data_IF_549220664887
#
_entry.id   IF_549220664887
#
_cell.length_a   1.000
_cell.length_b   1.000
_cell.length_c   1.000
_cell.angle_alpha   90.00
_cell.angle_beta   90.00
_cell.angle_gamma   90.00
#
_symmetry.space_group_name_H-M   'P 1'
#
loop_
_entity.id
_entity.type
_entity.pdbx_description
1 polymer ?
#
# COMPACT_ATOMS: atom_id res chain seq x y z
N UNK A 1 -11.56 12.73 19.72
CA UNK A 1 -9.79 12.09 19.10
C UNK A 1 -10.11 10.51 18.45
N UNK A 2 -11.00 10.31 16.93
CA UNK A 2 -11.42 9.02 16.59
C UNK A 2 -10.26 8.52 16.56
N UNK A 3 -10.41 7.05 16.83
CA UNK A 3 -9.66 5.90 17.35
C UNK A 3 -9.09 5.24 15.72
N UNK A 4 -8.02 4.88 15.72
CA UNK A 4 -7.80 3.99 15.00
C UNK A 4 -8.28 3.12 14.39
N UNK A 5 -8.66 2.43 13.34
CA UNK A 5 -9.04 0.69 13.10
C UNK A 5 -8.30 -0.17 13.25
N UNK A 6 -8.93 -1.20 13.04
CA UNK A 6 -8.14 -2.63 13.41
C UNK A 6 -7.82 -3.19 12.05
N UNK A 7 -6.82 -3.42 11.75
CA UNK A 7 -6.78 -4.49 10.69
C UNK A 7 -5.62 -5.68 10.80
N UNK A 8 -5.58 -6.40 9.81
CA UNK A 8 -4.26 -7.29 9.45
C UNK A 8 -3.12 -7.09 9.65
N UNK A 9 -2.43 -7.39 10.88
CA UNK A 9 -0.42 -7.41 10.84
C UNK A 9 -0.07 -6.75 9.67
N UNK A 10 -0.63 -7.20 8.20
CA UNK A 10 0.01 -8.28 7.22
C UNK A 10 -0.28 -7.53 6.35
N UNK A 11 -1.78 -6.16 6.36
CA UNK A 11 -2.32 -5.83 5.42
C UNK A 11 -1.43 -4.22 6.17
N UNK A 12 -1.09 -4.20 7.35
CA UNK A 12 -0.50 -3.10 7.65
C UNK A 12 0.75 -2.96 7.75
N UNK A 13 1.46 -4.02 7.46
CA UNK A 13 3.22 -4.32 7.15
C UNK A 13 3.03 -3.77 4.90
N UNK A 14 1.98 -4.29 4.81
CA UNK A 14 1.91 -4.31 2.91
C UNK A 14 1.48 -2.63 2.81
N UNK A 15 0.58 -2.13 3.58
CA UNK A 15 0.53 -0.29 3.38
C UNK A 15 1.88 0.49 4.02
N UNK A 16 2.33 0.18 5.09
CA UNK A 16 3.55 0.67 4.89
C UNK A 16 5.25 0.59 4.12
N UNK A 17 4.98 -0.63 3.86
CA UNK A 17 5.50 -1.08 2.70
C UNK A 17 5.83 -0.14 1.57
N UNK A 18 4.58 -0.30 0.63
CA UNK A 18 4.48 0.26 -0.80
C UNK A 18 4.32 2.04 -0.49
N UNK A 19 3.68 2.20 0.67
CA UNK A 19 4.00 3.67 1.57
C UNK A 19 5.39 4.43 1.25
N UNK A 20 6.60 3.05 2.08
CA UNK A 20 8.06 3.31 1.95
C UNK A 20 8.63 3.41 0.73
N UNK A 21 8.30 2.52 -0.69
CA UNK A 21 9.11 2.32 -1.56
C UNK A 21 8.28 3.72 -2.25
N UNK A 22 7.20 4.07 -2.06
CA UNK A 22 6.40 5.35 -2.84
C UNK A 22 7.37 6.61 -2.75
N UNK A 23 7.75 6.66 -1.22
CA UNK A 23 8.19 8.05 -1.01
C UNK A 23 9.57 7.86 -1.36
N UNK A 24 10.42 6.62 -0.98
CA UNK A 24 11.93 6.74 -1.61
C UNK A 24 12.00 7.09 -3.17
N UNK A 25 11.04 6.70 -3.98
CA UNK A 25 10.88 6.84 -5.49
C UNK A 25 10.17 8.70 -5.56
N UNK A 26 10.26 9.12 -4.92
CA UNK A 26 9.46 10.65 -5.06
C UNK A 26 8.03 10.22 -5.95
N UNK A 27 7.00 9.45 -5.36
CA UNK A 27 5.40 8.83 -5.69
C UNK A 27 4.64 9.59 -5.46
N UNK A 28 3.89 10.33 -6.00
CA UNK A 28 2.53 10.98 -5.19
C UNK A 28 1.68 9.91 -5.15
N UNK A 29 0.57 9.66 -3.86
CA UNK A 29 -0.40 9.28 -3.97
C UNK A 29 -1.27 9.28 -4.55
N UNK A 30 -1.80 10.45 -5.95
CA UNK A 30 -2.06 10.52 -7.14
C UNK A 30 -1.71 9.76 -8.11
N UNK A 31 -0.38 9.40 -8.16
CA UNK A 31 0.08 9.10 -9.67
C UNK A 31 0.20 7.26 -8.91
N UNK A 32 -0.22 6.32 -8.13
CA UNK A 32 -0.17 5.22 -7.30
C UNK A 32 -1.63 5.55 -7.85
N UNK A 33 -2.68 6.48 -7.49
CA UNK A 33 -4.14 6.12 -7.64
C UNK A 33 -4.22 5.67 -9.04
N UNK A 34 -3.99 6.57 -9.79
CA UNK A 34 -4.40 6.46 -11.57
C UNK A 34 -3.77 4.88 -11.92
N UNK A 35 -2.44 4.52 -11.38
CA UNK A 35 -1.90 3.14 -11.80
C UNK A 35 -2.51 2.12 -11.65
N UNK A 36 -3.32 2.12 -10.30
CA UNK A 36 -4.09 1.04 -9.90
C UNK A 36 -5.49 1.13 -10.39
N UNK A 37 -6.16 2.23 -10.55
CA UNK A 37 -7.34 2.37 -11.10
C UNK A 37 -7.41 3.73 -12.25
N UNK A 38 -6.79 3.40 -13.70
CA UNK A 38 -7.37 4.27 -14.61
C UNK A 38 -8.86 4.93 -14.97
N UNK A 39 -9.86 4.42 -14.27
CA UNK A 39 -11.26 4.38 -14.74
C UNK A 39 -11.97 5.84 -14.16
N UNK A 40 -11.38 5.59 -12.38
CA UNK A 40 -11.79 7.41 -11.75
C UNK A 40 -10.92 8.18 -11.07
N UNK A 41 -10.84 9.29 -11.07
CA UNK A 41 -10.01 10.09 -10.52
C UNK A 41 -10.30 10.22 -8.87
N UNK A 42 -11.35 8.94 -8.45
CA UNK A 42 -10.87 8.61 -7.12
C UNK A 42 -9.76 8.70 -6.13
N UNK A 43 -9.57 9.54 -5.37
CA UNK A 43 -8.26 8.88 -4.51
C UNK A 43 -8.41 7.52 -4.18
N UNK A 44 -8.17 6.75 -4.39
CA UNK A 44 -8.14 5.25 -3.55
C UNK A 44 -7.01 5.02 -2.63
N UNK A 45 -5.78 5.65 -2.93
CA UNK A 45 -4.95 5.69 -1.51
C UNK A 45 -5.15 6.17 -0.43
N UNK A 46 -5.94 7.41 -0.37
CA UNK A 46 -6.41 7.81 0.47
C UNK A 46 -6.98 7.15 1.95
N UNK A 47 -7.82 6.30 1.29
CA UNK A 47 -8.33 5.67 2.50
C UNK A 47 -6.91 4.71 2.87
N UNK A 48 -7.02 3.86 1.90
CA UNK A 48 -5.87 2.91 2.24
C UNK A 48 -4.72 3.48 3.11
N UNK A 49 -3.92 4.54 2.43
CA UNK A 49 -2.77 5.06 4.00
C UNK A 49 -3.48 5.71 4.92
N UNK A 50 -4.56 5.57 5.20
CA UNK A 50 -5.38 6.43 6.21
C UNK A 50 -5.75 5.64 7.56
N UNK A 51 -5.48 5.48 8.55
CA UNK A 51 -5.73 5.08 9.80
C UNK A 51 -6.92 4.95 10.68
N UNK A 52 -7.72 5.98 9.59
CA UNK A 52 -9.18 5.62 10.16
C UNK A 52 -10.41 4.95 9.34
N UNK A 53 -9.58 4.53 8.01
CA UNK A 53 -10.62 3.76 7.07
C UNK A 53 -9.88 2.55 6.62
N UNK A 54 -10.88 1.35 6.57
CA UNK A 54 -10.60 -0.12 6.67
C UNK A 54 -9.70 -0.64 5.68
N UNK A 55 -10.42 0.08 4.31
CA UNK A 55 -9.46 -0.38 3.03
C UNK A 55 -8.07 -0.29 2.88
N UNK A 56 -7.27 -1.98 2.61
CA UNK A 56 -6.36 -2.20 2.41
C UNK A 56 -6.35 -2.92 0.75
N UNK A 57 -4.47 -3.10 0.47
CA UNK A 57 -4.64 -3.07 -0.62
C UNK A 57 -4.94 -4.56 -1.23
N UNK A 58 -5.28 -5.08 -2.34
CA UNK A 58 -5.40 -6.22 -3.21
C UNK A 58 -4.70 -6.34 -3.70
N UNK A 59 -4.35 -8.10 -4.35
CA UNK A 59 -3.24 -8.91 -5.20
C UNK A 59 -3.05 -8.22 -6.64
N UNK A 60 -4.41 -7.48 -7.10
CA UNK A 60 -4.43 -7.04 -8.30
C UNK A 60 -3.74 -5.82 -8.31
N UNK A 61 -4.14 -5.11 -7.38
CA UNK A 61 -3.85 -3.94 -7.00
C UNK A 61 -2.36 -3.45 -6.73
N UNK A 62 -1.67 -4.39 -6.01
CA UNK A 62 -0.31 -4.62 -5.57
C UNK A 62 0.35 -5.13 -7.15
N UNK A 63 -0.25 -5.84 -7.45
CA UNK A 63 0.94 -6.13 -8.74
C UNK A 63 1.00 -4.74 -9.96
N UNK A 64 -0.51 -3.97 -9.96
CA UNK A 64 -0.28 -2.57 -10.86
C UNK A 64 0.46 -2.13 -10.37
N UNK A 65 1.01 -1.31 -8.58
CA UNK A 65 1.86 -1.20 -7.84
C UNK A 65 3.19 -1.31 -8.41
N UNK A 66 3.24 -2.61 -8.23
CA UNK A 66 4.95 -3.43 -8.66
C UNK A 66 4.63 -3.10 -10.01
N UNK A 67 4.32 -2.85 -10.96
CA UNK A 67 4.58 -2.88 -12.43
C UNK A 67 4.91 -1.27 -12.69
N UNK A 68 4.18 -0.67 -11.79
CA UNK A 68 4.08 0.96 -11.77
C UNK A 68 5.72 1.60 -11.66
N UNK A 69 6.24 0.58 -10.16
CA UNK A 69 7.40 0.96 -9.34
C UNK A 69 8.87 0.61 -10.47
N UNK A 70 8.41 -0.64 -10.81
CA UNK A 70 9.56 -0.94 -11.87
C UNK A 70 9.67 -0.54 -12.80
N UNK A 71 8.45 0.53 -13.32
CA UNK A 71 9.13 1.39 -14.68
C UNK A 71 9.47 3.20 -14.19
N UNK A 72 9.13 3.23 -12.50
CA UNK A 72 9.71 4.43 -12.19
C UNK A 72 10.98 4.15 -11.71
N UNK A 73 11.64 3.04 -11.44
CA UNK A 73 13.26 2.55 -11.04
C UNK A 73 14.07 2.20 -11.84
N UNK A 74 15.17 1.74 -11.79
CA UNK A 74 16.16 0.52 -11.94
C UNK A 74 15.77 -0.71 -11.52
N UNK A 75 15.19 -0.68 -10.42
CA UNK A 75 14.37 -2.32 -9.94
C UNK A 75 13.46 -2.82 -10.36
N UNK A 76 13.17 -4.19 -10.70
CA UNK A 76 11.90 -4.68 -10.99
C UNK A 76 11.19 -5.55 -9.80
N UNK A 77 10.40 -4.86 -8.80
CA UNK A 77 9.82 -5.13 -7.87
C UNK A 77 8.27 -5.65 -8.73
N UNK A 78 8.14 -6.88 -7.83
CA UNK A 78 6.84 -7.78 -7.76
C UNK A 78 6.26 -8.34 -6.36
N UNK A 79 4.94 -8.41 -6.32
CA UNK A 79 4.24 -8.89 -5.24
C UNK A 79 5.10 -9.28 -4.52
N UNK A 80 5.62 -10.21 -4.23
CA UNK A 80 6.87 -10.71 -2.72
C UNK A 80 7.50 -9.23 -2.20
N UNK A 81 7.73 -8.41 -3.26
CA UNK A 81 8.28 -7.24 -2.58
C UNK A 81 7.61 -6.40 -1.03
N UNK A 82 6.35 -6.34 -1.15
CA UNK A 82 5.33 -5.76 -0.99
C UNK A 82 4.55 -6.77 0.45
N UNK A 83 5.34 -8.15 0.85
CA UNK A 83 4.93 -8.86 1.93
C UNK A 83 6.15 -9.40 2.59
N UNK A 84 5.92 -9.34 4.32
CA UNK A 84 6.37 -9.90 4.80
C UNK A 84 7.79 -11.13 4.15
N UNK A 85 9.20 -10.93 4.37
CA UNK A 85 10.04 -11.87 3.98
C UNK A 85 9.90 -12.97 4.78
N UNK A 86 9.25 -13.05 6.37
CA UNK A 86 9.52 -14.35 7.09
C UNK A 86 8.12 -14.22 8.03
N UNK A 87 7.56 -15.24 8.44
CA UNK A 87 6.48 -15.54 8.53
C UNK A 87 6.11 -14.25 10.13
N UNK A 88 5.41 -13.38 9.36
CA UNK A 88 4.33 -12.74 10.54
C UNK A 88 3.60 -13.33 10.89
N UNK A 89 3.06 -13.07 12.37
CA UNK A 89 1.97 -13.73 13.26
C UNK A 89 0.83 -12.79 12.44
N UNK A 90 0.13 -13.07 11.90
CA UNK A 90 -1.47 -12.91 11.46
C UNK A 90 -1.97 -12.31 13.07
N UNK A 91 -2.75 -11.06 13.39
CA UNK A 91 -3.13 -10.29 13.97
C UNK A 91 -4.02 -9.24 14.04
N UNK A 92 -5.02 -8.97 14.68
CA UNK A 92 -5.74 -7.74 14.67
C UNK A 92 -4.76 -6.39 15.12
N UNK A 93 -4.62 -5.50 14.51
CA UNK A 93 -3.44 -4.38 15.22
C UNK A 93 -4.15 -2.86 14.44
N UNK A 94 -4.18 -2.22 15.61
CA UNK A 94 -4.45 -0.66 14.83
C UNK A 94 -3.77 -0.14 13.88
N UNK A 95 -4.14 0.60 12.68
CA UNK A 95 -3.63 0.84 11.73
C UNK A 95 -2.63 2.24 11.49
N UNK A 96 -1.65 1.73 12.13
CA UNK A 96 -0.55 2.88 12.35
C UNK A 96 -0.13 2.98 11.13
N UNK A 97 -0.17 4.10 10.30
CA UNK A 97 0.93 4.08 9.19
C UNK A 97 2.05 4.73 9.35
N UNK A 98 2.98 4.62 9.50
CA UNK A 98 4.48 4.79 9.10
C UNK A 98 5.09 6.02 8.27
#
# INVERSE_FOLDING_TARGET
MRKPVKISSIDLYIINTVRAIRKILNISQREVSKAINNLTDNNILGPIESQYHKETYNDEQLNKIADYYSKKSNRNYTLKDFYPKSALKEELVDKLII
#
